data_IF_104806183201
#
_entry.id   IF_104806183201
#
_cell.length_a   1.000
_cell.length_b   1.000
_cell.length_c   1.000
_cell.angle_alpha   90.00
_cell.angle_beta   90.00
_cell.angle_gamma   90.00
#
_symmetry.space_group_name_H-M   'P 1'
#
loop_
_entity.id
_entity.type
_entity.pdbx_description
1 polymer ?
#
# COMPACT_ATOMS: atom_id res chain seq x y z
N UNK A 1 11.42 -16.78 -13.49
CA UNK A 1 11.11 -15.67 -12.98
C UNK A 1 9.49 -15.23 -12.08
N UNK A 2 9.81 -14.81 -11.50
CA UNK A 2 8.23 -15.11 -9.72
C UNK A 2 7.47 -13.70 -10.58
N UNK A 3 6.64 -13.96 -10.37
CA UNK A 3 5.41 -12.51 -10.56
C UNK A 3 4.40 -12.29 -9.50
N UNK A 4 4.08 -10.95 -9.67
CA UNK A 4 3.30 -10.81 -7.79
C UNK A 4 1.90 -10.49 -8.92
N UNK A 5 0.93 -10.94 -8.47
CA UNK A 5 -0.04 -10.06 -8.34
C UNK A 5 -0.83 -8.77 -8.23
N UNK A 6 -1.32 -8.46 -9.28
CA UNK A 6 -1.74 -6.99 -9.65
C UNK A 6 -2.58 -6.70 -8.26
N UNK A 7 -2.55 -5.53 -7.97
CA UNK A 7 -3.49 -4.70 -7.18
C UNK A 7 -4.94 -4.20 -7.66
N UNK A 8 -5.81 -4.79 -6.54
CA UNK A 8 -7.46 -4.40 -7.55
C UNK A 8 -7.76 -3.41 -6.64
N UNK A 9 -7.48 -3.31 -5.33
CA UNK A 9 -8.23 -2.47 -4.13
C UNK A 9 -7.27 -2.29 -3.10
N UNK A 10 -7.56 -0.77 -2.40
CA UNK A 10 -6.45 -0.62 -1.56
C UNK A 10 -7.56 0.45 -0.60
N UNK A 11 -7.41 0.03 0.93
CA UNK A 11 -8.35 0.77 1.71
C UNK A 11 -7.26 1.06 3.07
N UNK A 12 -7.55 2.66 3.32
CA UNK A 12 -6.86 2.67 4.44
C UNK A 12 -7.34 2.61 5.69
N UNK A 13 -6.52 2.33 6.67
CA UNK A 13 -7.26 1.64 7.93
C UNK A 13 -6.40 2.53 9.24
N UNK A 14 -7.31 3.07 10.19
CA UNK A 14 -6.63 3.24 11.56
C UNK A 14 -4.90 2.63 11.74
N UNK A 15 -4.17 3.69 12.36
CA UNK A 15 -2.55 3.11 12.60
C UNK A 15 -1.84 3.08 11.78
N UNK A 16 -2.23 4.08 10.45
CA UNK A 16 -1.71 3.95 9.44
C UNK A 16 -0.87 2.10 8.42
N UNK A 17 -2.38 1.82 8.55
CA UNK A 17 -2.25 0.40 7.84
C UNK A 17 -3.11 0.51 6.93
N UNK A 18 -2.83 -0.46 5.84
CA UNK A 18 -3.23 -0.63 4.47
C UNK A 18 -4.20 -2.10 4.24
N UNK A 19 -5.13 -1.37 4.14
CA UNK A 19 -5.81 -3.44 3.38
C UNK A 19 -5.44 -3.57 2.29
N UNK A 20 -4.87 -4.46 1.19
CA UNK A 20 -4.75 -4.53 0.19
C UNK A 20 -5.31 -5.91 -0.44
N UNK A 21 -6.17 -5.40 -1.39
CA UNK A 21 -6.67 -6.51 -1.95
C UNK A 21 -6.00 -7.04 -3.71
N UNK A 22 -5.44 -8.19 -3.63
CA UNK A 22 -4.84 -8.56 -5.00
C UNK A 22 -5.64 -9.20 -6.34
N UNK A 23 -5.80 -9.29 -7.22
CA UNK A 23 -6.77 -9.67 -8.34
C UNK A 23 -6.47 -10.87 -8.32
N UNK A 24 -5.63 -11.88 -7.52
CA UNK A 24 -5.82 -12.89 -7.17
C UNK A 24 -7.12 -13.37 -6.11
N UNK A 25 -7.77 -12.35 -5.38
CA UNK A 25 -8.12 -12.57 -4.25
C UNK A 25 -7.66 -12.65 -3.02
N UNK A 26 -6.29 -12.33 -3.06
CA UNK A 26 -5.70 -12.66 -1.79
C UNK A 26 -5.86 -11.09 -1.35
N UNK A 27 -5.84 -10.76 -0.23
CA UNK A 27 -5.68 -9.87 1.23
C UNK A 27 -4.62 -9.89 1.94
N UNK A 28 -3.97 -8.91 2.15
CA UNK A 28 -3.14 -8.55 2.88
C UNK A 28 -3.08 -7.01 4.07
N UNK A 29 -2.69 -7.15 5.21
CA UNK A 29 -2.58 -5.99 5.72
C UNK A 29 -0.94 -5.54 5.41
N UNK A 30 -1.60 -4.21 5.31
CA UNK A 30 0.37 -3.24 5.32
C UNK A 30 0.70 -2.39 6.13
N UNK A 31 1.48 -2.26 7.02
CA UNK A 31 1.69 -1.57 8.15
C UNK A 31 3.31 -0.43 7.48
N UNK A 32 2.47 1.06 7.19
CA UNK A 32 3.16 2.10 6.91
C UNK A 32 4.02 2.91 8.14
N UNK A 33 3.86 2.36 9.27
CA UNK A 33 4.35 2.85 10.54
C UNK A 33 5.78 2.39 10.19
N UNK A 34 6.47 1.83 10.09
CA UNK A 34 7.96 1.39 9.78
C UNK A 34 8.10 2.84 8.50
N UNK A 35 7.55 2.90 7.38
CA UNK A 35 8.06 4.08 6.93
C UNK A 35 8.04 5.29 7.00
N UNK A 36 7.29 5.64 8.39
CA UNK A 36 7.46 7.12 8.63
C UNK A 36 8.64 7.88 9.24
N UNK A 37 9.25 6.26 9.86
CA UNK A 37 10.62 6.38 10.17
C UNK A 37 11.57 7.41 8.91
N UNK A 38 11.43 6.87 7.85
CA UNK A 38 12.30 8.02 6.67
C UNK A 38 11.35 9.22 6.38
N UNK A 39 12.29 9.99 5.99
CA UNK A 39 11.75 11.33 5.72
C UNK A 39 11.01 11.28 4.52
N UNK A 40 11.16 10.70 3.26
CA UNK A 40 10.36 10.82 2.42
C UNK A 40 8.91 10.29 2.58
N UNK A 41 8.75 9.24 3.54
CA UNK A 41 7.34 8.82 3.91
C UNK A 41 6.62 10.14 5.01
N UNK A 42 7.70 10.92 5.53
CA UNK A 42 6.77 11.53 6.80
C UNK A 42 5.89 12.52 6.44
N UNK A 43 5.39 12.54 4.98
CA UNK A 43 4.03 13.17 4.70
C UNK A 43 2.80 12.36 5.29
N UNK A 44 3.19 11.15 5.18
CA UNK A 44 1.78 10.28 5.60
C UNK A 44 1.51 10.38 6.93
N UNK A 45 1.66 11.20 7.77
CA UNK A 45 1.76 11.60 9.02
C UNK A 45 0.57 12.52 8.96
N UNK A 46 0.25 13.33 7.63
CA UNK A 46 -1.33 13.54 7.54
C UNK A 46 -2.09 12.86 7.54
N UNK A 47 -2.63 12.28 8.20
CA UNK A 47 -4.54 11.52 7.86
C UNK A 47 -4.63 11.89 6.42
N UNK A 48 -5.42 13.03 6.34
CA UNK A 48 -5.70 13.46 4.69
C UNK A 48 -5.09 12.92 4.05
N UNK A 49 -3.65 13.43 3.43
CA UNK A 49 -3.06 12.54 2.39
C UNK A 49 -2.71 11.00 2.82
N UNK A 50 -2.38 10.00 3.62
CA UNK A 50 -2.54 8.75 3.80
C UNK A 50 -3.72 8.37 3.42
N UNK A 51 -5.22 9.06 3.86
CA UNK A 51 -6.23 8.35 3.26
C UNK A 51 -6.57 8.00 2.01
N UNK A 52 -5.96 9.54 1.60
CA UNK A 52 -6.36 9.53 0.03
C UNK A 52 -5.58 8.46 -0.98
N UNK A 53 -5.26 7.34 -0.39
CA UNK A 53 -4.16 6.62 -1.37
C UNK A 53 -5.05 5.77 -2.04
N UNK A 54 -4.67 5.60 -3.71
CA UNK A 54 -5.07 5.08 -5.05
C UNK A 54 -4.60 4.07 -5.07
N UNK A 55 -5.13 2.87 -6.06
CA UNK A 55 -4.69 2.09 -6.83
C UNK A 55 -4.22 2.54 -7.94
N UNK A 56 -2.63 2.20 -8.21
CA UNK A 56 -2.14 3.35 -9.73
C UNK A 56 -3.39 2.41 -10.85
N UNK A 57 -2.96 2.93 -12.27
CA UNK A 57 -4.07 2.65 -13.14
C UNK A 57 -3.69 1.35 -13.61
N UNK A 58 -2.82 0.62 -13.49
CA UNK A 58 -2.33 -0.74 -13.97
C UNK A 58 -2.55 -1.51 -12.78
N UNK A 59 -2.61 -1.33 -11.63
CA UNK A 59 -2.47 -1.71 -10.55
C UNK A 59 -1.08 -2.99 -10.42
N UNK A 60 0.15 -1.72 -10.42
CA UNK A 60 1.20 -2.53 -9.96
C UNK A 60 1.62 -1.62 -8.80
N UNK A 61 0.99 -1.37 -8.23
CA UNK A 61 1.32 -0.19 -6.83
C UNK A 61 -0.11 0.71 -6.65
N UNK A 62 0.31 1.21 -5.37
CA UNK A 62 -0.59 2.08 -4.97
C UNK A 62 0.33 3.48 -4.78
N UNK A 63 -0.70 4.77 -5.28
CA UNK A 63 0.74 5.69 -4.75
C UNK A 63 -0.78 6.64 -4.06
N UNK A 64 -0.16 7.81 -3.46
CA UNK A 64 -0.40 8.66 -2.89
C UNK A 64 -0.42 10.22 -3.53
N UNK A 65 0.51 10.68 -3.81
CA UNK A 65 0.98 11.44 -5.28
C UNK A 65 2.08 11.16 -5.91
N UNK A 66 2.76 12.33 -6.71
CA UNK A 66 3.80 12.05 -7.82
C UNK A 66 4.99 11.38 -7.06
N UNK A 67 5.35 11.51 -5.72
CA UNK A 67 6.77 10.97 -5.10
C UNK A 67 6.12 10.05 -4.43
N UNK A 68 5.18 9.55 -3.51
CA UNK A 68 5.04 9.18 -2.68
C UNK A 68 4.23 7.46 -3.20
N UNK A 69 4.48 6.45 -3.32
CA UNK A 69 4.46 4.88 -3.92
C UNK A 69 4.78 3.93 -3.16
N UNK A 70 4.34 2.75 -3.61
CA UNK A 70 4.58 1.45 -3.14
C UNK A 70 4.58 0.54 -4.08
N UNK A 71 4.94 -0.27 -4.57
CA UNK A 71 4.94 -1.19 -5.45
C UNK A 71 4.48 -2.36 -4.88
N UNK A 72 3.69 -3.49 -6.24
CA UNK A 72 2.56 -4.50 -5.44
C UNK A 72 3.92 -5.71 -5.03
N UNK A 73 4.98 -5.42 -5.61
CA UNK A 73 6.13 -6.67 -5.10
C UNK A 73 6.47 -6.14 -3.50
N UNK A 74 6.41 -5.19 -3.08
CA UNK A 74 6.53 -4.72 -2.17
C UNK A 74 5.23 -4.86 -0.70
N UNK A 75 4.01 -4.69 -1.23
CA UNK A 75 2.76 -4.81 -0.34
C UNK A 75 2.89 -6.78 -0.14
N UNK A 76 3.01 -6.77 -1.37
CA UNK A 76 3.08 -8.77 -1.46
C UNK A 76 3.77 -9.36 -0.34
N UNK A 77 5.16 -8.95 -0.42
CA UNK A 77 6.31 -9.48 0.18
C UNK A 77 6.37 -9.21 1.88
N UNK A 78 5.96 -7.83 1.97
CA UNK A 78 6.03 -7.21 3.77
C UNK A 78 4.62 -7.18 4.33
N UNK A 79 3.38 -7.53 3.57
CA UNK A 79 2.11 -7.24 3.70
C UNK A 79 1.70 -8.87 4.38
N UNK A 80 0.71 -8.65 5.76
CA UNK A 80 0.71 -10.11 6.11
C UNK A 80 -0.55 -10.38 5.93
N UNK A 81 -1.10 -11.69 6.28
CA UNK A 81 -2.27 -12.39 5.19
C UNK A 81 -3.68 -11.28 6.51
N UNK A 82 -4.60 -10.70 4.97
CA UNK A 82 -5.79 -10.66 6.42
C UNK A 82 -6.88 -11.62 6.08
N UNK A 83 -7.05 -12.12 6.60
CA UNK A 83 -7.96 -13.13 6.90
C UNK A 83 -9.12 -12.83 7.69
#
# INVERSE_FOLDING_TARGET
MKKYPKILNVESRNGKQLLVTFKNGTKKIYDCSPLLEDNNFKPLLNDALFNSVQVDKHGYGIVWNDELDLSESELWTNGLPAD
#
